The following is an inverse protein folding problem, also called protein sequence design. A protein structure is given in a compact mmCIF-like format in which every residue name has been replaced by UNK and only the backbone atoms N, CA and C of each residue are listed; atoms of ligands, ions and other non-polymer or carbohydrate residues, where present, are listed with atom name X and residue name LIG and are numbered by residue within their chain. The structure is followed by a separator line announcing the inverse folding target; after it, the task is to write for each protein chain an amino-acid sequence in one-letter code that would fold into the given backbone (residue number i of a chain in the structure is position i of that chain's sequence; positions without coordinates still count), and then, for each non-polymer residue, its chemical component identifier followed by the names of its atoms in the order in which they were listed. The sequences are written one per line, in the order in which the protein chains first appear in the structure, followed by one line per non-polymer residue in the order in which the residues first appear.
data_IF_865861819536
#
_entry.id   IF_865861819536
#
_cell.length_a   1.000
_cell.length_b   1.000
_cell.length_c   1.000
_cell.angle_alpha   90.00
_cell.angle_beta   90.00
_cell.angle_gamma   90.00
#
_symmetry.space_group_name_H-M   'P 1'
#
loop_
_entity.id
_entity.type
_entity.pdbx_description
1 polymer ?
#
# COMPACT_ATOMS: atom_id res chain seq x y z
N UNK A 1 -27.29 19.23 -2.68
CA UNK A 1 -25.88 18.76 -3.74
C UNK A 1 -25.21 17.66 -2.53
N UNK A 2 -25.21 16.42 -2.76
CA UNK A 2 -24.40 15.90 -2.31
C UNK A 2 -23.17 15.67 -2.38
N UNK A 3 -22.22 15.78 -1.75
CA UNK A 3 -20.85 16.27 -1.77
C UNK A 3 -20.12 14.57 -1.68
N UNK A 4 -19.74 14.07 -2.86
CA UNK A 4 -19.35 12.73 -2.37
C UNK A 4 -17.82 12.96 -1.59
N UNK A 5 -17.90 12.48 -0.84
CA UNK A 5 -16.97 12.48 0.45
C UNK A 5 -15.85 10.79 -0.10
N UNK A 6 -14.55 10.88 -0.44
CA UNK A 6 -13.97 10.23 -0.92
C UNK A 6 -12.91 9.86 0.44
N UNK A 7 -12.67 10.71 1.20
CA UNK A 7 -11.80 10.48 2.55
C UNK A 7 -11.82 9.22 2.90
N UNK A 8 -13.13 8.03 2.95
CA UNK A 8 -12.84 6.37 3.79
C UNK A 8 -11.54 5.61 2.45
N UNK A 9 -11.46 6.13 0.84
CA UNK A 9 -11.01 5.40 -0.23
C UNK A 9 -9.44 5.54 0.33
N UNK A 10 -8.77 7.02 0.85
CA UNK A 10 -7.76 7.14 1.31
C UNK A 10 -6.75 6.68 2.40
N UNK A 11 -7.97 6.53 3.02
CA UNK A 11 -7.19 5.68 4.44
C UNK A 11 -6.50 4.85 4.98
N UNK A 12 -6.55 3.95 3.67
CA UNK A 12 -6.03 2.72 3.77
C UNK A 12 -5.32 2.27 2.34
N UNK A 13 -4.81 3.22 1.91
CA UNK A 13 -3.93 3.33 0.39
C UNK A 13 -2.63 3.71 0.75
N UNK A 14 -1.65 2.69 0.14
CA UNK A 14 -0.11 3.21 -0.09
C UNK A 14 0.10 3.39 -1.09
N UNK A 15 0.78 4.65 -1.70
CA UNK A 15 1.79 4.86 -2.67
C UNK A 15 0.63 5.89 -4.04
N UNK A 16 -0.63 6.40 -3.56
CA UNK A 16 -1.82 6.73 -4.50
C UNK A 16 -1.36 8.29 -4.25
N UNK A 17 -0.32 8.61 -3.42
CA UNK A 17 -0.11 10.30 -3.31
C UNK A 17 -0.39 11.44 -4.39
N UNK A 18 -0.14 10.80 -5.55
CA UNK A 18 0.10 11.84 -6.82
C UNK A 18 -1.22 12.08 -7.26
N UNK A 19 -2.29 10.69 -7.42
CA UNK A 19 -3.69 11.29 -7.24
C UNK A 19 -4.38 12.01 -5.70
N UNK A 20 -4.16 12.14 -4.73
CA UNK A 20 -4.53 12.48 -3.85
C UNK A 20 -4.05 13.83 -3.99
N UNK A 21 -3.06 14.37 -3.76
CA UNK A 21 -2.86 15.85 -3.92
C UNK A 21 -4.39 16.58 -5.12
N UNK A 22 -4.53 16.11 -6.25
CA UNK A 22 -5.56 16.35 -7.13
C UNK A 22 -6.90 16.60 -6.10
N UNK A 23 -6.90 15.45 -5.43
CA UNK A 23 -8.16 15.46 -4.79
C UNK A 23 -8.29 16.80 -3.25
N UNK A 24 -7.49 16.39 -2.83
CA UNK A 24 -7.35 17.12 -1.44
C UNK A 24 -7.87 18.61 -1.73
N UNK A 25 -7.17 19.25 -2.92
CA UNK A 25 -7.83 20.40 -2.53
C UNK A 25 -9.37 20.64 -2.91
N UNK A 26 -9.93 19.48 -3.10
CA UNK A 26 -11.27 19.85 -2.82
C UNK A 26 -12.14 18.90 -1.41
N UNK A 27 -11.40 18.17 -0.81
CA UNK A 27 -12.36 17.71 0.11
C UNK A 27 -11.77 17.66 1.85
N UNK A 28 -11.36 19.45 2.39
CA UNK A 28 -11.00 18.79 4.15
C UNK A 28 -12.21 18.40 4.87
N UNK A 29 -12.57 17.47 4.80
CA UNK A 29 -13.47 16.98 6.11
C UNK A 29 -12.91 16.25 7.15
N UNK A 30 -12.99 16.79 8.27
CA UNK A 30 -12.39 15.81 9.43
C UNK A 30 -13.30 14.39 9.56
N UNK A 31 -13.29 13.54 9.34
CA UNK A 31 -14.01 12.42 10.24
C UNK A 31 -12.90 11.55 11.23
N UNK A 32 -13.18 11.88 12.28
CA UNK A 32 -12.62 11.32 13.80
C UNK A 32 -13.13 10.23 14.61
N UNK A 33 -13.32 9.19 13.48
CA UNK A 33 -13.68 8.21 13.94
C UNK A 33 -12.21 7.03 13.75
N UNK A 34 -11.61 7.66 14.51
CA UNK A 34 -10.20 6.32 14.84
C UNK A 34 -10.69 5.19 15.25
N UNK A 35 -9.90 4.97 13.55
CA UNK A 35 -9.58 3.55 13.89
C UNK A 35 -8.84 2.41 14.48
N UNK A 36 -9.46 1.26 15.05
CA UNK A 36 -8.33 0.83 15.71
C UNK A 36 -7.77 -0.33 15.05
N UNK A 37 -6.19 -0.54 15.43
CA UNK A 37 -5.60 0.33 15.63
C UNK A 37 -4.78 1.69 15.14
N UNK A 38 -5.02 2.84 15.83
CA UNK A 38 -4.06 4.22 14.99
C UNK A 38 -3.12 3.88 14.51
N UNK A 39 -3.23 4.56 13.40
CA UNK A 39 -1.75 4.38 12.49
C UNK A 39 -1.52 5.45 11.50
N UNK A 40 -0.41 5.95 11.63
CA UNK A 40 -0.06 6.85 10.22
C UNK A 40 0.52 5.95 9.32
N UNK A 41 0.64 6.78 7.44
CA UNK A 41 1.31 6.60 6.46
C UNK A 41 1.66 8.07 6.17
N UNK A 42 3.16 7.92 6.13
CA UNK A 42 3.87 8.67 5.71
C UNK A 42 5.43 8.02 4.59
N UNK A 43 5.22 9.42 3.98
CA UNK A 43 6.40 9.48 2.55
C UNK A 43 7.43 9.42 3.19
N UNK A 44 8.09 8.80 2.81
CA UNK A 44 9.74 8.84 3.76
C UNK A 44 10.59 9.20 2.44
N UNK A 45 10.18 9.17 1.16
CA UNK A 45 11.21 9.13 -0.08
C UNK A 45 10.61 9.26 -1.15
N UNK A 46 10.96 9.58 -1.89
CA UNK A 46 10.42 9.59 -3.43
C UNK A 46 9.51 8.45 -3.83
N UNK A 47 10.02 7.28 -4.03
CA UNK A 47 9.16 5.93 -3.56
C UNK A 47 8.99 5.05 -2.53
N UNK A 48 9.23 5.48 -1.64
CA UNK A 48 9.69 4.99 -0.10
C UNK A 48 8.46 6.01 1.17
N UNK A 49 7.66 4.90 1.37
CA UNK A 49 6.72 4.70 2.59
C UNK A 49 6.93 3.97 3.87
N UNK A 50 6.07 4.31 4.67
CA UNK A 50 5.96 4.25 6.17
C UNK A 50 4.79 3.99 6.54
N UNK A 51 4.70 2.52 6.69
CA UNK A 51 3.34 2.68 7.79
C UNK A 51 3.35 2.41 9.10
N UNK A 52 3.01 3.56 10.10
CA UNK A 52 3.17 3.16 11.59
C UNK A 52 1.98 2.78 12.21
N UNK A 53 2.13 1.76 13.00
CA UNK A 53 0.69 1.40 13.97
C UNK A 53 0.97 0.87 15.36
N UNK A 54 0.21 1.67 16.30
CA UNK A 54 0.32 1.46 17.46
C UNK A 54 -0.96 0.68 17.77
N UNK A 55 0.29 -0.52 18.48
CA UNK A 55 -0.10 -2.19 18.97
C UNK A 55 0.40 -2.45 20.36
N UNK A 56 0.11 -1.26 20.94
CA UNK A 56 1.33 -1.72 22.31
C UNK A 56 0.70 -2.69 23.27
N UNK A 57 1.11 -3.19 23.69
CA UNK A 57 0.96 -4.62 24.31
C UNK A 57 0.77 -6.04 23.14
N UNK A 58 0.69 -5.95 22.36
CA UNK A 58 0.89 -7.28 21.19
C UNK A 58 2.94 -7.53 21.44
N UNK A 59 2.79 -9.31 21.58
CA UNK A 59 4.24 -9.55 21.30
C UNK A 59 4.24 -9.58 19.75
N UNK A 60 5.46 -9.86 19.03
CA UNK A 60 5.90 -10.28 17.82
C UNK A 60 5.15 -11.02 16.97
N UNK A 61 4.93 -12.80 18.36
CA UNK A 61 4.26 -13.46 18.05
C UNK A 61 3.26 -13.49 17.40
N UNK A 62 2.35 -12.26 18.02
CA UNK A 62 0.64 -12.15 18.02
C UNK A 62 0.58 -11.27 16.79
N UNK A 63 1.36 -10.49 16.19
CA UNK A 63 0.92 -9.46 15.34
C UNK A 63 1.58 -10.80 13.91
N UNK A 64 0.91 -10.20 12.87
CA UNK A 64 0.60 -11.12 11.24
C UNK A 64 0.89 -9.95 10.27
N UNK A 65 2.00 -9.99 9.33
CA UNK A 65 1.96 -9.11 7.96
C UNK A 65 1.59 -10.01 6.70
N UNK A 66 0.65 -9.99 6.07
CA UNK A 66 0.86 -10.49 4.94
C UNK A 66 0.82 -9.49 3.78
N UNK A 67 1.33 -10.12 2.90
CA UNK A 67 0.85 -9.29 1.48
C UNK A 67 0.59 -10.44 0.51
N UNK A 68 -0.87 -9.93 -0.30
CA UNK A 68 -1.32 -10.47 -1.21
C UNK A 68 -0.99 -9.83 -1.63
N UNK A 69 -1.33 -10.23 -3.25
CA UNK A 69 -1.22 -8.99 -4.44
C UNK A 69 -0.88 -7.62 -4.41
N UNK A 70 -2.18 -6.38 -4.74
CA UNK A 70 -1.64 -5.27 -4.21
C UNK A 70 -2.55 -5.05 -2.90
N UNK A 71 -2.61 -5.82 -1.98
CA UNK A 71 -2.97 -5.47 -0.83
C UNK A 71 -2.22 -6.19 0.53
N UNK A 72 -1.97 -5.04 1.54
CA UNK A 72 -0.67 -5.35 2.86
C UNK A 72 -2.48 -5.74 3.58
N UNK A 73 -2.24 -6.77 4.23
CA UNK A 73 -3.22 -7.02 5.61
C UNK A 73 -1.96 -7.56 6.96
N UNK A 74 -2.64 -6.49 7.78
CA UNK A 74 -1.62 -6.52 9.18
C UNK A 74 -2.92 -7.39 10.41
N UNK A 75 -2.35 -8.48 10.52
CA UNK A 75 -3.26 -8.73 11.79
C UNK A 75 -2.74 -8.57 13.36
N UNK A 76 -3.74 -8.99 14.19
CA UNK A 76 -3.06 -8.78 15.72
C UNK A 76 -4.42 -9.50 16.43
N UNK A 77 -3.45 -11.16 16.88
CA UNK A 77 -4.21 -11.96 17.77
C UNK A 77 -4.14 -11.43 19.15
N UNK A 78 -5.17 -11.05 19.56
CA UNK A 78 -5.44 -10.61 21.19
C UNK A 78 -5.38 -12.21 21.97
N UNK A 79 -4.35 -12.18 23.06
CA UNK A 79 -4.54 -12.74 24.47
C UNK A 79 -5.75 -13.50 24.99
N UNK A 80 -6.59 -14.14 25.47
CA UNK A 80 -7.30 -14.01 25.62
C UNK A 80 -7.09 -12.93 26.67
N UNK A 81 -8.72 -12.41 27.10
CA UNK A 81 -8.50 -11.36 28.00
C UNK A 81 -9.03 -12.41 29.18
N UNK A 82 -7.98 -12.00 31.03
CA UNK A 82 -8.48 -12.69 31.89
C UNK A 82 -9.53 -12.31 32.19
N UNK A 83 -10.65 -13.49 32.46
CA UNK A 83 -11.56 -13.23 32.75
C UNK A 83 -12.40 -12.50 33.86
N UNK A 84 -11.08 -12.52 34.69
CA UNK A 84 -11.32 -11.54 36.14
C UNK A 84 -11.03 -10.29 35.71
N UNK A 85 -12.71 -9.45 34.71
CA UNK A 85 -12.49 -8.30 34.26
C UNK A 85 -12.76 -7.50 35.59
N UNK A 86 -12.33 -7.55 36.83
CA UNK A 86 -11.69 -7.11 38.33
C UNK A 86 -11.02 -5.82 38.50
N UNK A 87 -11.31 -4.88 38.67
CA UNK A 87 -10.91 -3.71 39.25
C UNK A 87 -10.59 -2.30 38.56
N UNK A 88 -10.96 -2.47 37.03
CA UNK A 88 -11.03 -1.37 36.28
C UNK A 88 -11.92 0.14 36.82
N UNK A 89 -11.05 1.15 37.20
CA UNK A 89 -12.30 2.10 37.67
C UNK A 89 -12.47 2.69 36.46
N UNK A 90 -11.42 2.89 35.29
CA UNK A 90 -11.41 3.00 33.81
C UNK A 90 -10.44 2.36 32.74
N UNK A 91 -11.17 2.03 31.54
CA UNK A 91 -10.33 1.07 30.91
C UNK A 91 -10.70 1.98 29.59
N UNK A 92 -9.49 2.62 29.25
CA UNK A 92 -9.34 3.33 28.32
C UNK A 92 -8.55 2.58 26.97
N UNK A 93 -7.83 1.45 27.50
CA UNK A 93 -6.98 0.52 26.70
C UNK A 93 -7.35 -0.72 25.95
N UNK A 94 -7.99 -1.14 25.24
CA UNK A 94 -8.37 -1.91 24.45
C UNK A 94 -7.09 -3.16 23.99
N UNK A 95 -7.70 -4.14 24.01
CA UNK A 95 -6.50 -5.16 23.60
C UNK A 95 -7.63 -6.38 22.91
N UNK A 96 -8.05 -5.82 21.41
CA UNK A 96 -8.64 -6.62 21.06
C UNK A 96 -8.08 -6.97 19.91
N UNK A 97 -8.57 -8.05 18.92
CA UNK A 97 -7.99 -8.77 18.07
C UNK A 97 -8.45 -8.22 16.99
N UNK A 98 -7.13 -7.41 15.72
CA UNK A 98 -7.94 -6.76 15.05
C UNK A 98 -7.16 -7.18 13.38
N UNK A 99 -7.82 -6.83 12.46
CA UNK A 99 -7.55 -6.63 11.05
C UNK A 99 -7.29 -5.80 10.19
N UNK A 100 -6.49 -4.86 9.76
CA UNK A 100 -6.44 -3.90 8.95
C UNK A 100 -5.85 -4.43 6.99
N UNK A 101 -6.71 -3.92 6.63
CA UNK A 101 -6.18 -3.76 5.20
C UNK A 101 -6.01 -3.05 4.35
N UNK A 102 -5.04 -2.28 3.94
CA UNK A 102 -4.57 -1.41 2.95
C UNK A 102 -4.00 -1.80 1.59
N UNK A 103 -4.40 -0.82 1.13
CA UNK A 103 -4.34 -0.79 -0.42
C UNK A 103 -3.22 -0.27 -1.00
N UNK A 104 -2.51 -1.38 -1.80
CA UNK A 104 -1.02 -0.90 -2.31
C UNK A 104 -0.70 -0.60 -3.78
N UNK A 105 -0.73 0.53 -4.20
CA UNK A 105 -0.49 0.90 -5.50
C UNK A 105 0.55 -0.26 -6.50
N UNK A 106 0.36 -0.01 -7.35
CA UNK A 106 1.33 -0.87 -8.44
C UNK A 106 2.60 -0.70 -8.43
N UNK A 107 3.35 -1.72 -8.35
CA UNK A 107 5.10 -1.99 -7.68
C UNK A 107 5.29 -1.58 -6.72
N UNK A 108 4.24 -1.72 -5.93
CA UNK A 108 4.48 -1.17 -4.33
C UNK A 108 5.34 -2.73 -3.88
N UNK A 109 6.11 -2.72 -2.78
CA UNK A 109 7.05 -4.06 -2.09
C UNK A 109 7.41 -3.87 -0.71
N UNK A 110 6.43 -4.71 -0.11
CA UNK A 110 6.91 -4.36 1.80
C UNK A 110 8.36 -4.61 1.81
N UNK A 111 9.33 -3.95 2.30
CA UNK A 111 10.72 -4.22 2.04
C UNK A 111 11.06 -4.31 3.85
N UNK A 112 10.36 -4.47 5.04
CA UNK A 112 10.92 -4.40 6.17
C UNK A 112 9.77 -4.22 6.74
N UNK A 113 9.85 -5.10 8.25
CA UNK A 113 8.67 -4.72 9.37
C UNK A 113 9.17 -4.56 10.54
N UNK A 114 9.12 -3.95 11.48
CA UNK A 114 9.96 -3.60 12.82
C UNK A 114 8.75 -3.24 13.83
N UNK A 115 9.17 -3.84 15.35
CA UNK A 115 7.99 -3.31 16.31
C UNK A 115 9.32 -3.21 17.54
N UNK A 116 9.16 -2.11 17.55
CA UNK A 116 9.92 -1.30 18.87
C UNK A 116 8.68 -0.33 19.90
N UNK A 117 8.76 -0.37 21.31
CA UNK A 117 8.43 0.24 22.15
C UNK A 117 6.58 0.72 21.75
N UNK A 118 6.03 -0.75 21.22
CA UNK A 118 4.60 -0.98 20.56
C UNK A 118 4.52 -0.33 19.64
N UNK A 119 4.81 0.23 18.57
CA UNK A 119 4.77 0.97 17.53
C UNK A 119 5.65 -0.35 16.54
N UNK A 120 4.46 -0.42 16.04
CA UNK A 120 4.96 -1.26 14.63
C UNK A 120 4.76 -0.51 13.40
N UNK A 121 6.11 -0.54 12.85
CA UNK A 121 6.55 0.12 11.24
C UNK A 121 6.64 -1.02 10.49
N UNK A 122 6.01 -0.45 9.37
CA UNK A 122 6.14 -1.67 8.17
C UNK A 122 6.79 -0.57 6.55
N UNK A 123 7.76 -0.68 6.37
CA UNK A 123 8.55 0.42 4.80
C UNK A 123 8.25 -0.44 3.76
N UNK A 124 7.29 0.38 2.98
CA UNK A 124 7.04 -0.09 1.13
C UNK A 124 7.93 1.11 0.01
N UNK A 125 8.48 0.16 -0.51
CA UNK A 125 8.94 1.06 -1.58
C UNK A 125 8.05 0.94 -2.92
N UNK A 126 8.22 1.95 -3.62
CA UNK A 126 8.24 1.58 -5.19
C UNK A 126 9.02 1.10 -6.27
N UNK A 127 8.61 0.06 -6.64
CA UNK A 127 9.92 -0.84 -7.36
C UNK A 127 9.24 -0.98 -9.01
N UNK A 128 9.65 0.31 -9.63
CA UNK A 128 9.07 0.00 -11.18
C UNK A 128 10.29 -0.71 -11.73
N UNK A 129 10.05 -1.81 -12.56
CA UNK A 129 10.59 -2.80 -13.32
C UNK A 129 10.53 -1.64 -14.35
N UNK A 130 12.23 -1.92 -14.88
CA UNK A 130 12.99 -1.26 -15.91
C UNK A 130 12.08 -1.36 -17.20
N UNK A 131 11.37 -3.01 -17.18
CA UNK A 131 10.65 -2.66 -19.04
C UNK A 131 9.51 -1.67 -18.42
N UNK A 132 9.45 -1.03 -17.47
CA UNK A 132 8.05 -0.44 -17.39
C UNK A 132 8.44 0.78 -17.39
N UNK A 133 9.77 1.59 -17.53
CA UNK A 133 10.46 2.67 -17.39
C UNK A 133 10.33 3.04 -18.77
N UNK A 134 9.78 4.41 -19.29
CA UNK A 134 9.95 5.19 -20.02
C UNK A 134 11.17 5.22 -20.99
N UNK A 135 11.17 3.87 -22.04
CA UNK A 135 11.95 4.32 -23.15
C UNK A 135 12.35 5.06 -24.54
N UNK A 136 13.25 5.87 -24.65
CA UNK A 136 12.95 6.31 -26.17
C UNK A 136 13.42 5.87 -27.45
N UNK A 137 12.29 5.56 -27.88
CA UNK A 137 12.66 4.35 -29.65
C UNK A 137 12.93 6.03 -30.76
N UNK A 138 14.36 5.50 -31.31
CA UNK A 138 14.84 5.92 -32.53
C UNK A 138 13.96 5.55 -33.37
N UNK A 139 13.66 6.95 -34.15
CA UNK A 139 12.77 6.52 -35.46
C UNK A 139 14.01 6.56 -36.19
N UNK A 140 14.24 5.32 -37.31
CA UNK A 140 14.81 4.87 -38.09
C UNK A 140 14.48 5.21 -39.27
N UNK A 141 14.86 6.14 -40.32
CA UNK A 141 14.83 6.35 -41.62
C UNK A 141 14.99 5.83 -42.71
N UNK A 142 14.51 4.10 -42.26
CA UNK A 142 15.15 3.31 -43.40
C UNK A 142 13.56 2.33 -44.19
N UNK A 143 13.29 3.01 -45.13
CA UNK A 143 12.67 2.28 -46.20
C UNK A 143 13.15 1.25 -46.41
N UNK A 144 13.34 -0.20 -45.90
CA UNK A 144 14.21 -1.10 -46.98
C UNK A 144 12.67 -1.46 -47.72
N UNK A 145 13.10 -1.26 -49.06
CA UNK A 145 12.34 -1.19 -50.54
C UNK A 145 12.80 -2.81 -50.24
N UNK A 146 11.57 -3.46 -50.06
CA UNK A 146 12.02 -5.44 -50.05
C UNK A 146 11.11 -5.62 -51.80
N UNK A 147 12.75 -5.76 -52.78
CA UNK A 147 12.28 -5.86 -54.24
C UNK A 147 11.71 -7.58 -54.25
N UNK A 148 10.60 -7.64 -54.54
CA UNK A 148 10.34 -8.84 -54.95
C UNK A 148 10.91 -9.22 -55.79
N UNK A 149 11.39 -10.86 -55.16
CA UNK A 149 12.10 -11.86 -56.38
C UNK A 149 11.81 -12.27 -57.61
N UNK A 150 11.87 -12.30 -58.85
CA UNK A 150 10.77 -13.22 -59.48
C UNK A 150 11.32 -14.32 -59.77
N UNK A 151 10.54 -15.31 -59.34
CA UNK A 151 10.83 -16.92 -59.58
C UNK A 151 11.05 -16.65 -61.07
N UNK A 152 11.70 -16.93 -61.58
CA UNK A 152 11.57 -17.60 -62.77
C UNK A 152 11.73 -18.75 -63.43
N UNK A 153 10.27 -19.33 -63.69
CA UNK A 153 10.11 -20.70 -63.76
C UNK A 153 10.85 -21.77 -65.03
N UNK A 154 11.97 -21.93 -65.27
CA UNK A 154 12.30 -22.59 -65.94
C UNK A 154 11.71 -23.90 -66.41
N UNK A 155 11.26 -23.99 -67.59
CA UNK A 155 10.35 -24.81 -68.18
C UNK A 155 11.20 -25.35 -69.35
N UNK A 156 11.10 -26.85 -68.79
CA UNK A 156 11.59 -27.81 -69.82
C UNK A 156 11.13 -29.78 -69.46
#
# INVERSE_FOLDING_TARGET
MDRFDFSPLFRSTIGFDRLTRLVDAASRVDSTAVAYPPYNIEKTGEDAYRLTMAVAGFAPAELAITVQENTLLVTGKAQKEDENGGGYLHRGIAWRAFERRFSLADHMNVVGASLDNGMLSVDVVREVPEAAKPRTIKIGNTVETVQPQVMEQKAA
#
